data_IF_335384971647
#
_entry.id   IF_335384971647
#
_cell.length_a   1.000
_cell.length_b   1.000
_cell.length_c   1.000
_cell.angle_alpha   90.00
_cell.angle_beta   90.00
_cell.angle_gamma   90.00
#
_symmetry.space_group_name_H-M   'P 1'
#
loop_
_entity.id
_entity.type
_entity.pdbx_description
1 polymer ?
#
# COMPACT_ATOMS: atom_id res chain seq x y z
N UNK A 1 -7.70 37.17 -8.53
CA UNK A 1 -8.82 37.72 -9.56
C UNK A 1 -10.03 38.70 -9.01
N UNK A 2 -11.07 38.35 -8.42
CA UNK A 2 -11.97 39.25 -8.51
C UNK A 2 -11.60 40.32 -7.32
N UNK A 3 -10.71 40.21 -6.48
CA UNK A 3 -10.55 41.43 -6.01
C UNK A 3 -8.79 42.14 -6.14
N UNK A 4 -8.56 41.92 -7.38
CA UNK A 4 -7.42 42.52 -8.20
C UNK A 4 -6.25 42.13 -7.16
N UNK A 5 -5.94 41.33 -6.58
CA UNK A 5 -4.28 40.55 -5.91
C UNK A 5 -4.06 39.84 -6.91
N UNK A 6 -2.99 39.75 -7.24
CA UNK A 6 -2.21 39.07 -8.07
C UNK A 6 -1.42 37.94 -7.62
N UNK A 7 -1.54 36.80 -7.77
CA UNK A 7 -1.02 35.65 -7.49
C UNK A 7 0.21 35.27 -7.77
N UNK A 8 1.34 35.54 -6.76
CA UNK A 8 2.47 35.33 -7.19
C UNK A 8 2.77 33.93 -5.91
N UNK A 9 3.75 33.42 -6.77
CA UNK A 9 4.50 32.13 -6.34
C UNK A 9 6.00 32.36 -6.15
N UNK A 10 6.44 31.63 -5.02
CA UNK A 10 8.14 31.48 -5.28
C UNK A 10 8.00 30.18 -4.66
N UNK A 11 8.50 29.14 -5.66
CA UNK A 11 9.00 27.63 -5.15
C UNK A 11 8.06 27.24 -4.67
N UNK A 12 6.63 27.10 -5.54
CA UNK A 12 5.70 26.72 -5.45
C UNK A 12 4.84 27.28 -4.21
N UNK A 13 5.48 28.00 -3.57
CA UNK A 13 4.41 28.20 -2.10
C UNK A 13 3.51 30.01 -2.68
N UNK A 14 2.72 29.85 -1.79
CA UNK A 14 1.98 31.27 -2.73
C UNK A 14 1.95 32.27 -1.21
N UNK A 15 2.63 33.50 -2.00
CA UNK A 15 3.01 34.96 -1.52
C UNK A 15 1.84 35.14 -0.60
N UNK A 16 1.97 35.54 0.74
CA UNK A 16 0.34 35.70 0.84
C UNK A 16 0.68 37.07 1.83
N UNK A 17 0.05 38.10 1.30
CA UNK A 17 0.45 39.77 1.43
C UNK A 17 -1.16 39.91 3.06
N UNK A 18 -0.87 40.52 3.62
CA UNK A 18 -1.99 40.76 4.66
C UNK A 18 -3.30 41.08 4.27
N UNK A 19 -3.60 41.91 2.85
CA UNK A 19 -5.19 41.57 2.25
C UNK A 19 -5.67 40.14 1.46
N UNK A 20 -4.33 39.72 0.93
CA UNK A 20 -4.50 38.08 0.83
C UNK A 20 -5.14 37.34 1.62
N UNK A 21 -4.18 37.37 2.78
CA UNK A 21 -4.55 36.72 4.22
C UNK A 21 -6.38 36.53 4.47
N UNK A 22 -6.73 37.73 4.71
CA UNK A 22 -7.71 38.49 4.77
C UNK A 22 -8.79 37.58 4.22
N UNK A 23 -8.80 37.53 2.78
CA UNK A 23 -9.71 36.95 1.78
C UNK A 23 -9.31 35.53 1.80
N UNK A 24 -8.29 35.18 1.62
CA UNK A 24 -7.67 33.53 1.96
C UNK A 24 -8.82 33.12 3.67
N UNK A 25 -8.73 33.51 4.82
CA UNK A 25 -9.36 32.96 6.00
C UNK A 25 -10.91 33.01 5.70
N UNK A 26 -11.29 34.35 4.86
CA UNK A 26 -12.94 34.48 4.63
C UNK A 26 -13.68 33.36 3.80
N UNK A 27 -12.25 32.72 2.98
CA UNK A 27 -13.11 31.86 1.86
C UNK A 27 -12.98 30.87 2.42
N UNK A 28 -11.66 29.93 3.52
CA UNK A 28 -11.77 28.88 4.43
C UNK A 28 -12.49 28.81 5.39
N UNK A 29 -12.89 29.98 6.03
CA UNK A 29 -14.48 29.84 6.66
C UNK A 29 -15.25 29.69 6.03
N UNK A 30 -15.99 30.17 4.46
CA UNK A 30 -17.30 29.88 4.47
C UNK A 30 -17.17 28.33 3.50
N UNK A 31 -15.60 27.78 3.51
CA UNK A 31 -16.14 26.26 3.19
C UNK A 31 -15.67 25.58 3.75
N UNK A 32 -15.33 25.60 4.67
CA UNK A 32 -15.38 24.84 5.92
C UNK A 32 -16.71 24.51 6.50
N UNK A 33 -17.09 25.83 6.84
CA UNK A 33 -18.78 26.01 7.30
C UNK A 33 -19.76 25.40 5.98
N UNK A 34 -19.35 25.47 4.67
CA UNK A 34 -20.09 24.79 3.62
C UNK A 34 -20.15 23.39 4.08
N UNK A 35 -19.13 22.77 3.82
CA UNK A 35 -18.83 21.43 3.84
C UNK A 35 -19.42 20.86 5.41
N UNK A 36 -19.43 20.79 6.17
CA UNK A 36 -19.79 20.95 7.48
C UNK A 36 -21.03 20.36 7.35
N UNK A 37 -21.89 21.68 6.95
CA UNK A 37 -23.16 22.11 6.61
C UNK A 37 -23.70 20.71 5.54
N UNK A 38 -23.19 20.71 4.47
CA UNK A 38 -23.40 19.60 3.55
C UNK A 38 -23.43 18.02 3.87
N UNK A 39 -22.66 18.01 4.84
CA UNK A 39 -21.86 16.71 5.69
C UNK A 39 -23.60 16.33 6.60
N UNK A 40 -23.72 17.30 7.07
CA UNK A 40 -25.32 17.34 8.74
C UNK A 40 -26.51 17.44 7.52
N UNK A 41 -26.15 17.70 6.46
CA UNK A 41 -27.60 17.22 5.18
C UNK A 41 -27.41 16.04 4.73
N UNK A 42 -26.81 15.17 5.30
CA UNK A 42 -26.73 13.46 5.00
C UNK A 42 -26.59 13.00 6.41
N UNK A 43 -27.06 14.01 7.53
CA UNK A 43 -27.37 13.17 8.93
C UNK A 43 -26.06 12.58 9.48
N UNK A 44 -24.76 13.31 8.63
CA UNK A 44 -23.74 13.01 9.34
C UNK A 44 -23.44 14.37 10.65
N UNK A 45 -23.32 14.09 11.84
CA UNK A 45 -22.37 14.77 12.52
C UNK A 45 -21.13 15.63 12.19
N UNK A 46 -20.96 16.87 11.95
CA UNK A 46 -20.08 17.49 11.67
C UNK A 46 -19.62 18.57 12.73
N UNK A 47 -18.32 19.13 12.70
CA UNK A 47 -17.52 20.01 13.94
C UNK A 47 -17.13 21.09 12.94
N UNK A 48 -17.08 22.50 12.57
CA UNK A 48 -16.39 23.12 11.98
C UNK A 48 -14.68 23.66 13.07
N UNK A 49 -13.89 23.39 12.79
CA UNK A 49 -12.70 23.25 13.55
C UNK A 49 -11.62 24.29 12.49
N UNK A 50 -11.52 26.09 12.63
CA UNK A 50 -11.03 27.09 11.93
C UNK A 50 -9.77 27.34 12.16
N UNK A 51 -9.32 26.97 13.49
CA UNK A 51 -8.56 27.60 14.27
C UNK A 51 -8.09 26.91 15.64
N UNK A 52 -6.86 27.09 16.36
CA UNK A 52 -6.56 26.29 17.47
C UNK A 52 -6.19 25.11 16.96
N UNK A 53 -5.68 24.63 15.97
CA UNK A 53 -5.17 22.93 15.30
C UNK A 53 -3.76 22.94 15.43
N UNK A 54 -3.30 24.19 14.69
CA UNK A 54 -2.16 24.50 13.69
C UNK A 54 -1.33 25.82 14.23
N UNK A 55 -0.46 25.39 15.46
CA UNK A 55 0.53 26.18 16.19
C UNK A 55 1.43 26.67 14.92
N UNK A 56 2.11 27.50 14.68
CA UNK A 56 2.87 27.79 13.37
C UNK A 56 3.81 28.60 13.64
N UNK A 57 5.21 28.73 13.47
CA UNK A 57 6.26 30.55 13.05
C UNK A 57 5.87 30.67 11.85
N UNK A 58 6.51 31.94 11.54
CA UNK A 58 6.29 32.57 9.99
C UNK A 58 7.52 31.49 9.46
N UNK A 59 6.82 30.83 7.86
CA UNK A 59 8.39 30.12 6.90
C UNK A 59 9.16 30.76 6.83
N UNK A 60 8.73 32.02 5.86
CA UNK A 60 10.19 33.02 5.96
C UNK A 60 9.32 34.32 5.86
N UNK A 61 8.93 35.45 6.51
CA UNK A 61 8.34 36.31 6.52
C UNK A 61 8.59 37.14 5.48
N UNK A 62 10.20 37.53 4.98
CA UNK A 62 10.61 38.30 3.87
C UNK A 62 10.34 37.91 2.74
N UNK A 63 9.86 36.47 2.34
CA UNK A 63 9.93 35.63 1.14
C UNK A 63 8.74 35.59 0.80
N UNK A 64 7.52 35.43 2.44
CA UNK A 64 6.64 34.53 1.86
C UNK A 64 5.34 35.39 2.47
N UNK A 65 5.16 36.63 3.20
CA UNK A 65 4.59 37.38 4.14
C UNK A 65 4.06 36.09 5.35
N UNK A 66 2.48 36.30 5.21
CA UNK A 66 1.87 35.54 6.15
C UNK A 66 1.80 34.06 5.92
N UNK A 67 2.83 33.37 5.64
CA UNK A 67 2.67 31.83 5.37
C UNK A 67 3.61 31.55 6.78
N UNK A 68 2.42 30.39 7.31
CA UNK A 68 3.17 29.54 8.47
C UNK A 68 4.00 28.10 8.08
N UNK A 69 5.18 27.67 8.58
CA UNK A 69 5.64 26.54 9.32
C UNK A 69 4.87 26.34 10.52
N UNK A 70 4.12 24.71 10.62
CA UNK A 70 3.90 24.52 11.66
C UNK A 70 4.92 23.94 12.92
N UNK A 71 4.81 24.48 13.63
CA UNK A 71 5.67 23.79 15.24
C UNK A 71 5.09 22.66 15.82
N UNK A 72 3.44 22.81 16.42
CA UNK A 72 2.85 22.51 17.23
C UNK A 72 1.58 21.95 16.11
N UNK A 73 0.70 20.74 16.51
CA UNK A 73 -0.55 20.40 16.10
C UNK A 73 -1.09 20.40 17.66
N UNK A 74 -2.32 20.81 18.18
CA UNK A 74 -3.07 20.52 19.31
C UNK A 74 -4.34 19.75 18.86
N UNK A 75 -4.12 18.64 19.47
CA UNK A 75 -5.30 17.80 19.59
C UNK A 75 -6.62 18.29 20.27
N UNK A 76 -6.65 18.84 20.94
CA UNK A 76 -7.95 19.18 21.92
C UNK A 76 -9.23 19.41 21.26
N UNK A 77 -9.25 20.67 20.00
CA UNK A 77 -10.37 20.83 19.10
C UNK A 77 -11.05 19.25 18.70
N UNK A 78 -9.80 18.80 18.01
CA UNK A 78 -10.12 17.29 17.38
C UNK A 78 -10.90 16.55 18.19
N UNK A 79 -9.98 16.15 19.43
CA UNK A 79 -10.27 15.30 20.39
C UNK A 79 -11.82 15.30 21.15
N UNK A 80 -12.00 16.85 20.78
CA UNK A 80 -13.73 17.25 21.66
C UNK A 80 -14.63 16.77 20.47
N UNK A 81 -14.24 17.16 19.23
CA UNK A 81 -15.55 16.48 18.04
C UNK A 81 -15.70 14.94 18.06
N UNK A 82 -14.54 14.31 18.01
CA UNK A 82 -14.42 13.28 18.20
C UNK A 82 -15.49 12.34 19.22
N UNK A 83 -15.23 12.84 20.74
CA UNK A 83 -16.05 12.50 22.11
C UNK A 83 -17.28 13.08 21.45
N UNK A 84 -17.64 13.61 21.22
CA UNK A 84 -19.19 14.02 20.33
C UNK A 84 -19.80 13.25 19.25
N UNK A 85 -19.06 12.61 18.65
CA UNK A 85 -19.21 11.71 17.79
C UNK A 85 -19.17 12.08 16.49
N UNK A 86 -18.87 13.77 16.16
CA UNK A 86 -18.91 14.03 15.14
C UNK A 86 -17.42 14.71 14.28
N UNK A 87 -17.58 14.39 13.27
CA UNK A 87 -15.90 14.51 12.34
C UNK A 87 -15.52 15.81 12.17
N UNK A 88 -14.35 15.87 12.87
CA UNK A 88 -13.77 17.46 13.03
C UNK A 88 -13.28 17.86 11.37
N UNK A 89 -14.03 18.53 11.01
CA UNK A 89 -13.63 19.64 9.37
C UNK A 89 -12.56 20.68 10.11
N UNK A 90 -11.67 20.20 9.87
CA UNK A 90 -10.04 21.10 9.96
C UNK A 90 -9.84 22.13 8.66
N UNK A 91 -9.81 23.30 9.31
CA UNK A 91 -9.22 24.35 7.99
C UNK A 91 -7.49 24.31 8.62
N UNK A 92 -6.77 24.58 7.49
CA UNK A 92 -5.34 24.79 6.81
C UNK A 92 -4.79 26.17 7.19
N UNK A 93 -5.06 26.63 8.24
CA UNK A 93 -4.77 27.68 8.66
C UNK A 93 -3.68 27.54 10.19
N UNK A 94 -2.78 28.48 10.55
CA UNK A 94 -1.94 28.41 11.79
C UNK A 94 -2.29 29.55 12.69
N UNK A 95 -1.74 29.67 13.56
CA UNK A 95 -1.68 30.74 14.72
C UNK A 95 -0.08 30.77 15.00
N UNK A 96 0.05 32.10 15.25
CA UNK A 96 1.28 32.37 16.10
C UNK A 96 1.15 32.19 17.77
N UNK A 97 2.26 32.23 18.95
CA UNK A 97 2.11 32.17 20.02
C UNK A 97 1.34 33.35 20.27
N UNK A 98 1.62 34.75 19.59
CA UNK A 98 0.45 36.08 19.21
C UNK A 98 -0.20 35.90 18.78
N UNK A 99 -0.88 34.99 18.40
CA UNK A 99 -2.10 35.34 18.02
C UNK A 99 -2.40 35.58 16.28
N UNK A 100 -1.39 35.87 15.60
CA UNK A 100 -1.40 36.32 14.19
C UNK A 100 -1.58 34.60 13.53
N UNK A 101 -2.95 34.77 12.46
CA UNK A 101 -3.37 33.77 12.09
C UNK A 101 -2.25 34.18 10.38
N UNK A 102 -1.66 32.34 10.26
CA UNK A 102 -0.87 32.65 8.85
C UNK A 102 -1.77 31.07 8.04
N UNK A 103 -0.98 31.74 6.89
CA UNK A 103 -1.70 30.52 5.28
C UNK A 103 -0.82 29.45 5.60
N UNK A 104 -1.28 27.76 5.75
CA UNK A 104 -0.25 26.99 5.69
C UNK A 104 -0.48 26.29 4.56
N UNK A 105 0.28 25.95 3.73
CA UNK A 105 -0.29 24.81 2.64
C UNK A 105 -0.38 23.65 2.89
N UNK A 106 -1.70 22.58 2.52
CA UNK A 106 -2.85 22.05 2.96
C UNK A 106 -1.97 20.77 3.01
N UNK A 107 -1.18 20.36 2.36
CA UNK A 107 0.04 19.03 2.26
C UNK A 107 0.63 19.12 3.49
N UNK A 108 1.68 20.03 4.00
CA UNK A 108 2.38 20.41 4.86
C UNK A 108 1.62 20.33 6.30
N UNK A 109 0.35 20.82 6.21
CA UNK A 109 -0.74 20.84 7.51
C UNK A 109 -1.44 19.19 7.57
N UNK A 110 -1.58 18.57 6.90
CA UNK A 110 -2.49 16.92 6.62
C UNK A 110 -0.56 16.66 7.17
N UNK A 111 0.19 16.40 7.01
CA UNK A 111 1.64 15.41 7.17
C UNK A 111 2.03 15.84 8.70
N UNK A 112 2.01 16.97 9.15
CA UNK A 112 2.05 17.72 11.01
C UNK A 112 1.03 16.73 10.94
N UNK A 113 -0.50 16.71 11.02
CA UNK A 113 -1.27 16.56 12.01
C UNK A 113 -1.28 14.89 11.78
N UNK A 114 -0.83 14.33 10.46
CA UNK A 114 -0.66 12.12 10.83
C UNK A 114 0.33 11.74 11.07
N UNK A 115 1.27 12.84 11.28
CA UNK A 115 2.61 12.93 12.40
C UNK A 115 2.05 12.06 13.71
N UNK A 116 1.41 13.56 14.21
CA UNK A 116 1.05 13.48 15.50
C UNK A 116 -0.46 12.63 15.97
N UNK A 117 -0.95 12.12 15.05
CA UNK A 117 -2.29 11.46 14.82
C UNK A 117 -2.05 9.90 15.23
N UNK A 118 -1.37 9.86 14.00
CA UNK A 118 -0.40 8.47 13.49
C UNK A 118 -1.98 7.20 13.25
N UNK A 119 -2.25 7.37 11.91
CA UNK A 119 -3.85 7.50 11.90
C UNK A 119 -3.64 5.67 10.90
N UNK A 120 -4.33 5.30 11.20
CA UNK A 120 -4.71 3.51 10.37
C UNK A 120 -4.76 3.97 8.81
N UNK A 121 -5.73 5.21 8.68
CA UNK A 121 -5.98 5.36 7.04
C UNK A 121 -5.51 6.41 6.87
N UNK A 122 -5.19 7.22 5.83
CA UNK A 122 -5.07 7.94 5.16
C UNK A 122 -5.64 8.00 3.97
N UNK A 123 -6.30 8.71 3.69
CA UNK A 123 -7.16 9.17 2.32
C UNK A 123 -7.23 10.65 1.70
N UNK A 124 -6.14 9.79 0.34
CA UNK A 124 -6.45 11.60 -0.37
C UNK A 124 -7.56 11.20 -1.47
N UNK A 125 -8.64 12.50 -1.04
CA UNK A 125 -9.87 12.81 -2.31
C UNK A 125 -9.62 13.15 -3.45
N UNK A 126 -9.39 12.72 -4.77
CA UNK A 126 -9.00 13.66 -6.01
C UNK A 126 -9.91 12.92 -7.10
N UNK A 127 -10.23 14.04 -7.94
CA UNK A 127 -11.28 14.13 -9.04
C UNK A 127 -10.66 12.77 -9.86
N UNK A 128 -9.26 12.88 -9.88
CA UNK A 128 -8.68 11.49 -11.05
C UNK A 128 -8.77 10.34 -10.45
N UNK A 129 -8.65 10.26 -9.30
CA UNK A 129 -9.30 8.68 -8.51
C UNK A 129 -8.20 7.84 -8.25
N UNK A 130 -7.01 8.29 -8.05
CA UNK A 130 -5.87 7.44 -8.22
C UNK A 130 -4.47 7.82 -9.01
N UNK A 131 -3.32 7.31 -8.94
CA UNK A 131 -1.91 7.47 -9.49
C UNK A 131 -2.49 6.73 -10.97
N UNK A 132 -1.84 6.96 -11.93
CA UNK A 132 -1.89 6.13 -13.34
C UNK A 132 -0.45 5.71 -13.54
N UNK A 133 -1.13 4.60 -14.28
CA UNK A 133 0.38 3.83 -15.29
C UNK A 133 0.39 4.39 -16.22
N UNK A 134 1.71 4.14 -17.13
CA UNK A 134 2.25 4.39 -18.65
C UNK A 134 0.75 4.47 -19.68
N UNK A 135 -0.14 3.19 -19.43
CA UNK A 135 -1.06 3.23 -19.88
C UNK A 135 -2.30 3.62 -19.73
N UNK A 136 -2.37 4.62 -18.48
CA UNK A 136 -3.26 5.74 -18.01
C UNK A 136 -4.29 4.94 -17.26
N UNK A 137 -4.10 3.66 -16.46
CA UNK A 137 -4.87 3.01 -16.03
C UNK A 137 -4.58 3.22 -14.53
N UNK A 138 -5.60 3.23 -13.77
CA UNK A 138 -5.22 3.61 -12.46
C UNK A 138 -4.49 2.35 -11.45
N UNK A 139 -3.31 2.92 -11.08
CA UNK A 139 -2.57 1.74 -10.11
C UNK A 139 -3.19 1.20 -8.88
N UNK A 140 -3.79 -0.26 -9.32
CA UNK A 140 -4.64 -0.49 -7.82
C UNK A 140 -3.47 -0.78 -6.42
N UNK A 141 -2.27 -0.98 -6.40
CA UNK A 141 -1.86 -1.00 -5.12
C UNK A 141 0.05 -0.65 -5.24
N UNK A 142 0.83 -0.24 -4.32
CA UNK A 142 1.86 0.04 -4.55
C UNK A 142 2.34 0.11 -3.03
N UNK A 143 3.60 -0.85 -2.86
CA UNK A 143 4.06 -1.91 -1.91
C UNK A 143 5.61 -0.85 -2.16
N UNK A 144 5.42 0.31 -1.14
CA UNK A 144 6.97 1.00 -1.30
C UNK A 144 8.58 0.11 -0.77
N UNK A 145 8.54 -0.73 0.16
CA UNK A 145 9.47 -1.91 0.20
C UNK A 145 9.69 -2.16 -0.87
N UNK A 146 9.45 -2.97 -1.84
CA UNK A 146 9.83 -3.66 -3.23
C UNK A 146 9.72 -2.97 -4.31
N UNK A 147 8.66 -1.70 -4.69
CA UNK A 147 8.06 -1.00 -5.81
C UNK A 147 8.94 -0.20 -5.83
N UNK A 148 9.07 1.15 -4.96
CA UNK A 148 9.52 2.31 -4.73
C UNK A 148 10.53 2.71 -5.99
N UNK A 149 11.94 2.29 -5.78
CA UNK A 149 13.09 2.71 -6.27
C UNK A 149 12.55 2.00 -8.04
N UNK A 150 12.06 0.88 -8.10
CA UNK A 150 11.25 0.88 -9.18
C UNK A 150 11.02 1.88 -10.15
N UNK A 151 9.82 2.28 -8.98
CA UNK A 151 8.79 2.67 -9.30
C UNK A 151 9.42 4.73 -9.80
N UNK A 152 9.69 4.96 -8.95
CA UNK A 152 10.28 6.25 -9.20
C UNK A 152 11.52 6.65 -10.04
N UNK A 153 11.96 5.58 -11.11
CA UNK A 153 13.21 5.62 -11.87
C UNK A 153 11.78 5.39 -13.09
N UNK A 154 10.88 5.18 -13.32
CA UNK A 154 10.01 5.06 -14.40
C UNK A 154 10.03 6.45 -14.99
N UNK A 155 10.37 6.72 -16.56
CA UNK A 155 9.99 7.66 -17.17
C UNK A 155 8.60 8.69 -17.27
N UNK A 156 7.22 7.87 -17.29
CA UNK A 156 6.44 8.27 -17.02
C UNK A 156 5.66 8.73 -15.44
N UNK A 157 6.66 8.69 -14.56
CA UNK A 157 6.65 9.26 -12.97
C UNK A 157 7.28 10.54 -12.85
N UNK A 158 7.17 11.81 -13.16
CA UNK A 158 7.17 12.86 -13.69
C UNK A 158 6.21 13.64 -13.12
N UNK A 159 7.01 15.05 -12.32
CA UNK A 159 6.34 16.19 -11.82
C UNK A 159 5.88 15.72 -10.74
N UNK A 160 4.45 16.41 -10.47
CA UNK A 160 3.55 16.22 -9.61
C UNK A 160 3.64 14.88 -8.88
N UNK A 161 3.05 13.63 -9.73
CA UNK A 161 3.51 12.33 -9.52
C UNK A 161 4.47 11.67 -8.82
N UNK A 162 5.50 12.38 -9.10
CA UNK A 162 6.71 11.99 -8.44
C UNK A 162 6.66 12.40 -7.16
N UNK A 163 6.53 13.84 -7.01
CA UNK A 163 6.37 14.31 -5.67
C UNK A 163 5.72 13.92 -4.46
N UNK A 164 4.10 13.79 -5.27
CA UNK A 164 3.05 12.69 -4.34
C UNK A 164 3.46 11.34 -3.70
N UNK A 165 4.06 10.80 -4.33
CA UNK A 165 5.09 9.67 -4.22
C UNK A 165 5.90 9.09 -2.97
N UNK A 166 6.97 10.31 -3.28
CA UNK A 166 8.10 10.78 -2.48
C UNK A 166 7.39 11.43 -0.67
N UNK A 167 6.17 11.81 -0.79
CA UNK A 167 5.16 12.63 0.19
C UNK A 167 4.64 11.08 0.72
N UNK A 168 4.18 10.18 0.04
CA UNK A 168 3.69 9.25 0.85
C UNK A 168 4.57 8.54 1.47
N UNK A 169 5.50 8.24 0.70
CA UNK A 169 6.76 7.40 1.20
C UNK A 169 7.26 7.95 2.72
N UNK A 170 7.48 9.38 2.86
CA UNK A 170 8.05 10.29 4.10
C UNK A 170 6.81 9.80 4.78
N UNK A 171 6.21 9.86 5.02
CA UNK A 171 4.93 9.87 5.87
C UNK A 171 4.59 7.97 6.19
N UNK A 172 4.41 7.39 5.16
CA UNK A 172 4.35 5.89 5.99
C UNK A 172 5.82 5.10 6.74
N UNK A 173 7.13 6.13 6.01
CA UNK A 173 8.08 5.88 7.13
C UNK A 173 7.97 5.87 8.44
N UNK A 174 7.13 7.02 8.85
CA UNK A 174 7.07 7.43 10.21
C UNK A 174 6.19 6.67 10.73
N UNK A 175 5.15 5.84 10.51
CA UNK A 175 4.04 5.51 10.86
C UNK A 175 4.35 4.19 11.02
N UNK A 176 2.79 3.54 11.74
CA UNK A 176 2.93 1.62 12.11
C UNK A 176 3.00 0.97 10.48
N UNK A 177 3.33 -0.20 10.51
CA UNK A 177 3.27 -1.21 9.42
C UNK A 177 1.54 -1.27 9.05
N UNK A 178 0.92 -1.25 9.69
CA UNK A 178 -0.39 -1.35 9.54
C UNK A 178 -0.96 0.24 8.92
N UNK A 179 -0.44 1.24 8.97
CA UNK A 179 -0.95 2.30 8.71
C UNK A 179 -0.43 2.36 7.01
N UNK A 180 -1.83 2.60 6.57
CA UNK A 180 -1.87 2.88 4.38
C UNK A 180 -2.49 4.13 4.16
N UNK A 181 -1.72 4.71 2.97
CA UNK A 181 -2.16 5.85 2.00
C UNK A 181 -3.62 5.28 0.96
N UNK A 182 -4.65 5.75 0.96
CA UNK A 182 -5.69 5.47 -0.25
C UNK A 182 -5.75 6.85 -1.06
N UNK A 183 -5.59 6.88 -2.59
CA UNK A 183 -5.98 7.70 -3.49
C UNK A 183 -7.16 7.33 -3.88
N UNK A 184 -8.13 8.59 -3.88
CA UNK A 184 -9.58 7.51 -4.80
C UNK A 184 -10.54 8.92 -4.88
N UNK A 185 -11.63 8.61 -5.50
CA UNK A 185 -12.54 9.54 -5.57
C UNK A 185 -13.32 9.64 -4.15
N UNK A 186 -14.34 10.77 -4.14
CA UNK A 186 -15.52 10.70 -3.36
C UNK A 186 -16.54 9.74 -3.27
N UNK A 187 -17.06 9.52 -4.97
CA UNK A 187 -17.75 8.27 -5.10
C UNK A 187 -17.26 6.77 -4.61
N UNK A 188 -16.10 6.39 -4.88
CA UNK A 188 -15.49 5.44 -4.88
C UNK A 188 -15.01 5.18 -3.00
N UNK A 189 -14.89 6.10 -2.42
CA UNK A 189 -14.63 5.84 -0.96
C UNK A 189 -14.86 5.08 0.08
N UNK A 190 -16.44 4.17 -0.25
CA UNK A 190 -16.42 3.07 0.04
C UNK A 190 -15.81 1.99 -0.10
N UNK A 191 -16.12 1.33 -1.70
CA UNK A 191 -15.52 0.99 -2.18
C UNK A 191 -13.85 0.34 -1.84
N UNK A 192 -13.03 1.51 -1.71
CA UNK A 192 -11.87 1.52 -1.84
C UNK A 192 -11.66 1.00 -0.10
N UNK A 193 -12.35 1.47 0.45
CA UNK A 193 -12.03 1.28 2.50
C UNK A 193 -12.71 -0.06 2.90
N UNK A 194 -13.54 -0.43 2.07
CA UNK A 194 -14.42 -2.73 2.52
C UNK A 194 -14.00 -3.07 1.73
N UNK A 195 -13.38 -3.02 0.69
CA UNK A 195 -13.09 -4.00 -0.34
C UNK A 195 -11.57 -4.22 -0.81
N UNK A 196 -11.71 -5.62 -0.81
CA UNK A 196 -10.55 -5.80 -1.38
C UNK A 196 -9.62 -5.48 -2.72
N UNK A 197 -10.75 -5.14 -3.54
CA UNK A 197 -10.42 -4.87 -4.85
C UNK A 197 -9.90 -3.33 -4.65
N UNK A 198 -10.65 -2.60 -3.75
CA UNK A 198 -10.35 -1.16 -3.68
C UNK A 198 -11.20 -0.78 -5.13
N UNK A 199 -10.69 0.86 -5.07
CA UNK A 199 -11.51 1.95 -6.31
C UNK A 199 -10.33 2.47 -6.40
N UNK A 200 -8.95 2.68 -6.54
CA UNK A 200 -8.03 4.01 -6.23
C UNK A 200 -6.82 2.62 -6.08
N UNK A 201 -5.77 4.04 -5.72
CA UNK A 201 -4.76 3.42 -5.02
C UNK A 201 -4.40 3.45 -3.73
N UNK A 202 -3.95 2.27 -3.52
CA UNK A 202 -3.50 1.91 -2.17
C UNK A 202 -2.30 1.62 -1.85
N UNK A 203 -1.86 2.68 -1.26
CA UNK A 203 0.22 2.68 -0.80
C UNK A 203 0.27 2.54 0.47
N UNK A 204 0.78 1.12 0.73
CA UNK A 204 2.05 0.95 1.82
C UNK A 204 3.35 0.91 2.02
N UNK A 205 3.96 1.12 3.01
CA UNK A 205 5.19 0.91 3.16
C UNK A 205 5.52 -0.59 2.81
N UNK A 206 4.56 -1.51 3.45
CA UNK A 206 4.55 -2.84 2.85
C UNK A 206 5.94 -3.50 4.46
N UNK A 207 6.34 -4.79 3.63
CA UNK A 207 7.81 -5.46 4.27
C UNK A 207 8.44 -5.81 3.19
N UNK A 208 9.99 -5.29 3.80
CA UNK A 208 11.00 -6.01 2.68
C UNK A 208 10.77 -7.62 2.70
N UNK A 209 11.69 -7.62 1.26
CA UNK A 209 11.36 -9.78 0.75
C UNK A 209 12.77 -9.89 1.62
N UNK A 210 13.14 -10.74 2.43
CA UNK A 210 14.25 -10.85 2.33
C UNK A 210 14.37 -12.84 1.82
N UNK A 211 15.68 -12.65 0.74
CA UNK A 211 15.76 -13.83 0.04
C UNK A 211 16.64 -14.82 1.06
N UNK A 212 16.69 -16.12 0.43
CA UNK A 212 17.35 -17.06 1.26
C UNK A 212 18.11 -18.44 -0.06
N UNK A 213 19.15 -18.64 0.32
CA UNK A 213 19.70 -19.95 -0.59
C UNK A 213 19.66 -21.06 -0.21
N UNK A 214 19.82 -20.95 1.09
CA UNK A 214 19.96 -22.12 2.30
C UNK A 214 19.21 -22.04 3.47
N UNK A 215 18.89 -23.07 3.76
CA UNK A 215 17.82 -22.99 5.04
C UNK A 215 18.03 -22.46 6.61
N UNK A 216 19.61 -22.57 6.56
CA UNK A 216 20.58 -21.78 7.58
C UNK A 216 20.26 -20.33 8.06
N UNK A 217 20.15 -19.60 6.39
CA UNK A 217 19.99 -18.68 6.44
C UNK A 217 18.23 -18.07 6.79
N UNK A 218 17.90 -18.75 7.54
CA UNK A 218 16.39 -18.68 7.96
C UNK A 218 15.69 -18.79 9.02
N UNK A 219 14.98 -18.46 9.84
CA UNK A 219 14.37 -18.94 11.25
C UNK A 219 13.15 -19.96 10.82
N UNK A 220 13.69 -20.84 10.88
CA UNK A 220 12.90 -22.16 10.72
C UNK A 220 11.92 -22.37 11.75
N UNK A 221 12.15 -21.81 13.11
CA UNK A 221 10.79 -22.14 13.84
C UNK A 221 9.33 -21.13 13.27
N UNK A 222 9.85 -20.04 13.19
CA UNK A 222 8.73 -18.78 12.64
C UNK A 222 8.61 -19.10 11.53
N UNK A 223 9.06 -19.63 10.27
CA UNK A 223 9.11 -20.31 9.17
C UNK A 223 7.86 -21.57 8.83
N UNK A 224 7.92 -22.51 9.57
CA UNK A 224 6.91 -23.39 10.11
C UNK A 224 5.61 -23.35 11.00
N UNK A 225 5.88 -22.35 11.69
CA UNK A 225 4.49 -21.61 12.50
C UNK A 225 3.73 -20.72 11.59
N UNK A 226 4.55 -20.00 10.52
CA UNK A 226 3.66 -19.42 9.63
C UNK A 226 2.77 -20.29 8.48
N UNK A 227 3.70 -21.92 8.07
CA UNK A 227 3.33 -22.60 7.03
C UNK A 227 1.98 -23.52 7.53
N UNK A 228 2.56 -23.59 8.74
CA UNK A 228 1.13 -24.76 9.46
C UNK A 228 0.27 -23.63 9.92
N UNK A 229 -0.15 -22.36 10.53
CA UNK A 229 -1.01 -21.36 10.27
C UNK A 229 -1.62 -20.91 8.59
N UNK A 230 -1.32 -20.77 8.05
CA UNK A 230 -1.17 -20.09 6.55
C UNK A 230 -2.43 -21.36 5.75
N UNK A 231 -1.83 -22.88 5.72
CA UNK A 231 -2.41 -23.92 5.51
C UNK A 231 -3.55 -24.42 6.13
N UNK A 232 -3.39 -24.42 7.39
CA UNK A 232 -4.57 -24.79 9.10
C UNK A 232 -4.18 -25.94 9.12
N UNK A 233 -2.20 -26.52 8.47
CA UNK A 233 -1.91 -28.06 8.82
C UNK A 233 -0.58 -27.88 9.16
N UNK A 234 -0.43 -29.40 10.04
CA UNK A 234 1.28 -29.42 10.34
C UNK A 234 2.09 -29.49 9.39
N UNK A 235 3.11 -28.71 8.74
CA UNK A 235 4.22 -29.17 8.00
C UNK A 235 4.85 -30.53 8.22
N UNK A 236 5.37 -31.30 7.89
CA UNK A 236 5.96 -32.47 8.08
C UNK A 236 7.10 -32.16 9.02
N UNK A 237 7.89 -33.37 10.13
CA UNK A 237 8.97 -32.67 11.04
C UNK A 237 9.65 -32.75 9.92
N UNK A 238 10.44 -33.63 9.25
CA UNK A 238 11.20 -33.88 8.26
C UNK A 238 11.63 -32.96 6.96
N UNK A 239 10.46 -32.09 6.87
CA UNK A 239 10.66 -31.31 6.17
C UNK A 239 11.72 -30.68 5.24
N UNK A 240 12.47 -29.81 6.43
CA UNK A 240 13.76 -28.81 5.70
C UNK A 240 14.86 -30.30 5.60
N UNK A 241 14.72 -31.05 6.38
CA UNK A 241 16.14 -32.03 5.85
C UNK A 241 16.25 -33.03 4.79
N UNK A 242 14.99 -33.21 3.99
CA UNK A 242 14.73 -33.99 3.11
C UNK A 242 14.62 -33.03 1.42
N UNK A 243 14.23 -31.69 2.03
CA UNK A 243 13.72 -30.66 0.96
C UNK A 243 14.88 -30.16 0.69
N UNK A 244 15.62 -29.85 -0.92
CA UNK A 244 16.30 -29.21 -1.46
C UNK A 244 16.17 -27.75 -1.74
N UNK A 245 16.68 -26.84 -1.13
CA UNK A 245 16.20 -25.44 -1.13
C UNK A 245 16.73 -24.76 -2.31
N UNK A 246 15.98 -24.61 -3.62
CA UNK A 246 16.29 -23.81 -4.66
C UNK A 246 16.44 -22.18 -3.91
N UNK A 247 15.34 -21.92 -3.50
CA UNK A 247 15.77 -19.88 -2.94
C UNK A 247 14.48 -19.93 -2.31
N UNK A 248 14.54 -19.44 -1.09
CA UNK A 248 13.06 -18.91 -0.14
C UNK A 248 13.15 -17.18 -0.34
N UNK A 249 11.78 -16.33 -0.46
CA UNK A 249 11.05 -15.42 -0.28
C UNK A 249 10.41 -15.03 1.06
N UNK A 250 10.73 -14.63 1.70
CA UNK A 250 10.03 -14.52 3.19
C UNK A 250 9.81 -13.12 3.19
N UNK A 251 8.72 -12.37 3.68
CA UNK A 251 8.53 -11.27 4.43
C UNK A 251 8.97 -10.63 5.83
N UNK A 252 10.16 -9.97 6.12
CA UNK A 252 10.61 -9.87 6.97
C UNK A 252 10.27 -10.01 8.38
N UNK A 253 8.77 -10.05 8.31
CA UNK A 253 8.03 -10.41 9.72
C UNK A 253 7.22 -11.71 9.53
N UNK A 254 8.07 -12.51 8.37
CA UNK A 254 7.72 -13.91 8.23
C UNK A 254 5.59 -13.99 8.54
N UNK A 255 5.32 -13.42 7.91
CA UNK A 255 3.97 -13.27 7.36
C UNK A 255 3.21 -13.82 5.99
N UNK A 256 4.57 -13.50 4.96
CA UNK A 256 4.39 -14.30 3.86
C UNK A 256 5.59 -14.92 3.36
N UNK A 257 5.58 -16.08 3.14
CA UNK A 257 6.45 -17.16 2.33
C UNK A 257 6.55 -17.58 1.22
N UNK A 258 7.38 -17.64 0.57
CA UNK A 258 7.55 -18.63 -0.91
C UNK A 258 9.08 -19.17 -0.87
N UNK A 259 8.33 -20.70 -1.20
CA UNK A 259 9.57 -21.66 -1.24
C UNK A 259 9.54 -22.38 -2.48
N UNK A 260 10.50 -21.81 -3.05
CA UNK A 260 11.21 -22.71 -4.29
C UNK A 260 12.29 -23.96 -3.97
N UNK A 261 12.01 -25.14 -4.89
CA UNK A 261 12.99 -26.27 -4.52
C UNK A 261 13.66 -26.70 -5.49
N UNK A 262 14.43 -27.18 -5.90
CA UNK A 262 15.45 -28.14 -6.75
C UNK A 262 14.85 -29.24 -7.41
N UNK A 263 14.14 -29.49 -8.12
CA UNK A 263 13.86 -31.22 -8.66
C UNK A 263 14.08 -31.20 -9.73
N UNK A 264 14.18 -32.24 -10.03
CA UNK A 264 14.71 -33.39 -11.65
C UNK A 264 13.67 -32.47 -12.64
N UNK A 265 12.29 -31.99 -12.73
CA UNK A 265 11.56 -31.57 -13.68
C UNK A 265 11.87 -29.89 -13.64
N UNK A 266 12.80 -29.46 -12.61
CA UNK A 266 13.07 -27.95 -12.91
C UNK A 266 13.01 -27.63 -11.39
N UNK A 267 12.60 -26.06 -11.34
CA UNK A 267 12.46 -25.25 -10.03
C UNK A 267 11.01 -25.36 -9.72
N UNK A 268 10.74 -25.53 -8.43
CA UNK A 268 9.10 -26.12 -8.47
C UNK A 268 8.64 -25.12 -7.12
N UNK A 269 7.64 -24.74 -7.06
CA UNK A 269 7.05 -23.74 -5.97
C UNK A 269 6.46 -24.62 -5.24
N UNK A 270 7.26 -25.07 -4.07
CA UNK A 270 6.72 -25.85 -2.95
C UNK A 270 5.92 -25.45 -2.08
N UNK A 271 6.15 -24.03 -1.38
CA UNK A 271 5.20 -23.59 -0.46
C UNK A 271 4.92 -22.17 -0.69
N UNK A 272 3.57 -21.86 -0.81
CA UNK A 272 3.19 -20.33 -0.89
C UNK A 272 2.41 -19.80 -0.19
N UNK A 273 2.90 -19.66 1.50
CA UNK A 273 2.24 -19.28 2.39
C UNK A 273 1.42 -17.69 2.87
N UNK A 274 0.77 -17.29 3.51
CA UNK A 274 0.24 -16.02 3.30
C UNK A 274 -0.90 -16.02 4.43
N UNK A 275 -0.06 -15.63 5.46
CA UNK A 275 -1.34 -15.71 7.00
C UNK A 275 -2.39 -14.24 6.48
N UNK A 276 -3.67 -14.99 7.31
CA UNK A 276 -4.60 -14.01 6.66
C UNK A 276 -4.66 -12.85 7.45
N UNK A 277 -4.10 -12.52 8.18
CA UNK A 277 -3.70 -10.66 8.23
C UNK A 277 -3.16 -9.72 7.46
N UNK A 278 -2.34 -10.73 6.38
CA UNK A 278 -1.66 -10.72 5.42
C UNK A 278 -2.18 -10.26 4.08
N UNK A 279 -3.41 -11.40 3.82
CA UNK A 279 -4.16 -11.56 2.63
C UNK A 279 -5.05 -9.83 2.60
N UNK A 280 -5.18 -9.26 1.30
CA UNK A 280 -5.66 -8.07 0.91
C UNK A 280 -4.46 -6.88 1.16
N UNK A 281 -3.61 -7.37 1.90
CA UNK A 281 -2.48 -6.59 2.32
C UNK A 281 -1.90 -6.20 1.22
N UNK A 282 -1.97 -7.10 0.42
CA UNK A 282 -0.99 -6.92 -1.17
C UNK A 282 0.45 -7.80 -1.14
N UNK A 283 0.79 -8.02 0.26
CA UNK A 283 1.90 -8.57 0.64
C UNK A 283 2.40 -9.80 0.00
N UNK A 284 1.35 -10.80 -0.02
CA UNK A 284 1.58 -12.00 -1.32
C UNK A 284 1.58 -11.94 -2.27
N UNK A 285 1.54 -10.77 -3.25
CA UNK A 285 1.42 -10.40 -4.46
C UNK A 285 2.76 -9.69 -4.80
N UNK A 286 3.28 -8.89 -3.66
CA UNK A 286 4.64 -8.34 -3.48
C UNK A 286 5.92 -9.18 -3.73
N UNK A 287 5.62 -10.14 -2.49
CA UNK A 287 6.21 -11.30 -2.34
C UNK A 287 6.34 -12.29 -4.04
N UNK A 288 4.95 -12.53 -4.27
CA UNK A 288 5.39 -13.24 -5.72
C UNK A 288 6.16 -12.16 -6.90
N UNK A 289 5.60 -10.98 -7.15
CA UNK A 289 6.60 -10.31 -8.01
C UNK A 289 8.21 -10.62 -8.02
N UNK A 290 8.58 -10.33 -6.78
CA UNK A 290 9.72 -10.49 -6.45
C UNK A 290 10.54 -12.13 -6.38
N UNK A 291 10.01 -12.66 -6.44
CA UNK A 291 9.99 -14.24 -6.39
C UNK A 291 10.47 -14.34 -7.91
N UNK A 292 9.12 -13.83 -8.92
CA UNK A 292 8.85 -14.17 -10.14
C UNK A 292 9.84 -13.35 -11.03
N UNK A 293 10.36 -12.53 -10.81
CA UNK A 293 11.25 -11.41 -11.10
C UNK A 293 12.83 -11.94 -11.67
N UNK A 294 12.78 -13.14 -10.25
CA UNK A 294 14.19 -13.54 -10.34
C UNK A 294 14.17 -15.30 -11.07
N UNK A 295 13.16 -15.71 -11.35
CA UNK A 295 12.71 -16.95 -11.73
C UNK A 295 11.98 -16.86 -12.61
N UNK A 296 12.26 -16.76 -13.98
CA UNK A 296 11.69 -16.99 -15.40
C UNK A 296 10.75 -17.98 -15.89
N UNK A 297 11.28 -19.24 -14.98
CA UNK A 297 10.35 -20.64 -15.05
C UNK A 297 10.08 -20.85 -14.06
N UNK A 298 8.81 -21.42 -13.80
CA UNK A 298 8.33 -21.97 -12.48
C UNK A 298 7.00 -22.97 -12.92
N UNK A 299 7.19 -24.31 -11.78
CA UNK A 299 6.20 -25.13 -12.10
C UNK A 299 5.42 -25.36 -10.37
N UNK A 300 4.40 -25.46 -10.35
CA UNK A 300 3.63 -25.99 -9.22
C UNK A 300 2.44 -26.47 -9.32
N UNK A 301 2.05 -27.12 -8.49
CA UNK A 301 0.70 -27.90 -7.93
C UNK A 301 -0.40 -27.18 -6.90
N UNK A 302 -1.63 -26.96 -7.43
CA UNK A 302 -2.65 -26.78 -5.87
C UNK A 302 -3.72 -27.58 -5.96
N UNK A 303 -3.98 -27.82 -4.67
CA UNK A 303 -5.37 -28.76 -4.54
C UNK A 303 -6.50 -28.35 -5.32
N UNK A 304 -7.50 -28.61 -6.15
CA UNK A 304 -8.96 -28.67 -6.49
C UNK A 304 -9.89 -27.77 -5.42
N UNK A 305 -10.44 -26.89 -5.41
CA UNK A 305 -11.27 -25.58 -4.53
C UNK A 305 -10.27 -25.08 -3.91
N UNK A 306 -9.22 -24.90 -3.73
CA UNK A 306 -8.30 -24.03 -3.07
C UNK A 306 -8.44 -22.93 -3.23
N UNK A 307 -8.89 -21.68 -2.71
CA UNK A 307 -9.30 -20.66 -2.85
C UNK A 307 -8.65 -19.41 -3.24
N UNK A 308 -7.18 -19.94 -3.25
CA UNK A 308 -5.89 -18.88 -4.58
C UNK A 308 -5.53 -19.77 -5.70
N UNK A 309 -6.68 -20.91 -6.46
CA UNK A 309 -6.70 -21.29 -8.00
C UNK A 309 -6.82 -19.66 -8.69
N UNK A 310 -7.84 -19.10 -8.61
CA UNK A 310 -7.79 -17.94 -9.39
C UNK A 310 -6.74 -17.36 -9.64
N UNK A 311 -5.76 -17.06 -8.90
CA UNK A 311 -4.56 -16.26 -8.74
C UNK A 311 -3.94 -16.94 -9.33
N UNK A 312 -3.37 -18.38 -8.66
CA UNK A 312 -2.52 -18.52 -9.55
C UNK A 312 -2.75 -19.01 -11.09
N UNK A 313 -4.21 -18.98 -11.49
CA UNK A 313 -4.71 -19.41 -12.48
C UNK A 313 -4.18 -17.93 -13.72
N UNK A 314 -4.62 -17.04 -13.04
CA UNK A 314 -4.44 -15.45 -13.94
C UNK A 314 -2.34 -15.12 -13.76
N UNK A 315 -1.39 -15.52 -12.65
CA UNK A 315 -0.30 -15.81 -12.85
C UNK A 315 0.49 -16.92 -13.94
N UNK A 316 -0.54 -18.08 -14.52
CA UNK A 316 0.36 -18.87 -15.55
C UNK A 316 -0.04 -18.21 -16.54
N UNK A 317 1.38 -19.40 -17.46
CA UNK A 317 0.92 -19.55 -18.89
C UNK A 317 0.00 -20.24 -19.57
N UNK A 318 0.14 -21.38 -18.45
CA UNK A 318 -0.55 -22.84 -18.51
C UNK A 318 -1.34 -23.31 -17.23
N UNK A 319 -1.67 -24.19 -17.61
CA UNK A 319 -2.66 -25.56 -16.32
C UNK A 319 -3.02 -26.67 -16.96
N UNK A 320 -2.93 -27.41 -16.14
CA UNK A 320 -3.49 -29.59 -16.72
C UNK A 320 -4.06 -29.46 -15.30
N UNK A 321 -5.46 -29.78 -15.17
CA UNK A 321 -6.53 -30.06 -13.87
C UNK A 321 -6.41 -31.67 -13.98
N UNK A 322 -6.20 -31.99 -12.79
CA UNK A 322 -5.93 -33.73 -13.03
C UNK A 322 -7.19 -33.91 -12.07
N UNK A 323 -7.43 -34.87 -11.52
CA UNK A 323 -8.81 -35.60 -10.30
C UNK A 323 -8.10 -34.76 -9.27
N UNK A 324 -7.16 -34.72 -8.34
CA UNK A 324 -6.65 -34.64 -7.20
C UNK A 324 -5.78 -33.19 -7.24
N UNK A 325 -5.46 -32.64 -8.08
CA UNK A 325 -4.47 -31.55 -8.13
C UNK A 325 -4.88 -30.65 -9.32
N UNK A 326 -4.25 -29.66 -9.60
CA UNK A 326 -4.41 -28.10 -10.41
C UNK A 326 -3.04 -28.34 -10.85
N UNK A 327 -2.14 -28.51 -11.73
CA UNK A 327 -1.20 -28.34 -12.09
C UNK A 327 -0.75 -26.75 -12.92
N UNK A 328 0.30 -26.09 -12.61
CA UNK A 328 0.35 -25.01 -13.37
C UNK A 328 1.81 -24.50 -13.75
N UNK A 329 1.99 -23.78 -14.86
CA UNK A 329 3.55 -23.38 -14.61
C UNK A 329 3.55 -21.88 -16.01
N UNK A 330 4.71 -21.30 -15.62
CA UNK A 330 5.08 -20.28 -16.69
C UNK A 330 6.69 -20.44 -17.07
N UNK A 331 6.70 -19.63 -18.10
CA UNK A 331 8.14 -19.55 -18.91
C UNK A 331 8.32 -20.21 -19.35
N UNK A 332 7.40 -21.54 -19.93
CA UNK A 332 7.64 -22.94 -20.99
C UNK A 332 6.99 -22.92 -21.87
N UNK A 333 7.87 -22.43 -23.19
CA UNK A 333 6.81 -22.47 -24.64
C UNK A 333 6.91 -23.77 -25.30
N UNK A 334 5.24 -23.93 -25.60
CA UNK A 334 4.95 -25.17 -25.81
C UNK A 334 4.94 -25.32 -27.18
N UNK A 335 5.34 -23.94 -27.88
CA UNK A 335 5.92 -24.58 -29.64
C UNK A 335 7.00 -24.36 -29.65
N UNK A 336 8.19 -24.25 -28.97
CA UNK A 336 9.78 -24.68 -29.25
C UNK A 336 9.21 -26.29 -28.94
N UNK A 337 10.65 -26.46 -29.52
CA UNK A 337 11.08 -28.45 -29.56
C UNK A 337 11.29 -28.71 -28.11
N UNK A 338 10.51 -29.52 -27.89
CA UNK A 338 10.74 -30.04 -26.06
C UNK A 338 9.82 -29.38 -25.44
N UNK A 339 9.06 -28.04 -25.54
CA UNK A 339 8.20 -27.41 -24.87
C UNK A 339 7.42 -28.52 -24.10
N UNK A 340 6.44 -29.34 -24.89
CA UNK A 340 5.42 -30.08 -24.59
C UNK A 340 5.90 -31.02 -23.66
N UNK A 341 7.21 -31.59 -24.17
CA UNK A 341 7.81 -32.67 -23.13
C UNK A 341 8.18 -32.12 -21.99
N UNK A 342 8.57 -31.05 -21.33
CA UNK A 342 8.91 -30.39 -20.12
C UNK A 342 7.72 -29.93 -19.68
N UNK A 343 6.60 -29.72 -20.42
CA UNK A 343 5.43 -29.79 -19.33
C UNK A 343 4.85 -31.25 -18.54
N UNK A 344 5.15 -32.19 -20.02
CA UNK A 344 4.78 -33.38 -19.49
C UNK A 344 5.22 -34.05 -18.40
N UNK A 345 6.94 -33.45 -18.10
CA UNK A 345 7.74 -33.99 -16.85
C UNK A 345 7.50 -32.98 -15.81
N UNK A 346 6.50 -31.54 -15.96
CA UNK A 346 6.42 -31.17 -14.66
C UNK A 346 5.39 -31.86 -14.29
N UNK A 347 4.29 -32.43 -15.14
CA UNK A 347 2.78 -32.28 -14.47
C UNK A 347 3.12 -33.82 -14.18
N UNK A 348 4.10 -34.89 -14.26
CA UNK A 348 4.53 -36.30 -14.22
C UNK A 348 4.64 -36.27 -12.52
N UNK A 349 5.57 -35.05 -12.48
CA UNK A 349 6.40 -34.97 -11.01
C UNK A 349 5.68 -34.35 -10.10
N UNK A 350 4.50 -33.47 -10.39
CA UNK A 350 3.77 -32.90 -9.74
C UNK A 350 2.86 -34.22 -9.40
N UNK A 351 2.01 -34.94 -10.19
CA UNK A 351 1.37 -36.02 -9.88
C UNK A 351 1.88 -36.97 -8.80
N UNK A 352 3.31 -37.44 -9.07
CA UNK A 352 4.15 -38.31 -7.82
C UNK A 352 4.52 -37.77 -6.54
N UNK A 353 4.98 -36.71 -6.66
CA UNK A 353 5.19 -35.33 -5.35
C UNK A 353 4.15 -36.21 -4.15
N UNK A 354 5.31 -36.49 -2.86
CA UNK A 354 4.86 -37.17 -1.83
C UNK A 354 3.98 -35.67 -0.91
N UNK A 355 3.17 -35.72 -0.57
CA UNK A 355 2.55 -34.24 -0.15
C UNK A 355 3.62 -33.72 1.27
N UNK A 356 3.43 -32.70 1.74
CA UNK A 356 4.66 -32.01 2.52
C UNK A 356 4.20 -31.76 3.71
N UNK A 357 2.45 -31.68 4.04
CA UNK A 357 2.16 -31.36 5.26
C UNK A 357 1.00 -32.83 5.39
N UNK A 358 0.93 -33.07 7.11
CA UNK A 358 0.07 -33.72 7.75
C UNK A 358 -1.13 -33.73 7.07
N UNK A 359 -1.82 -34.74 6.88
CA UNK A 359 -3.36 -35.04 6.63
C UNK A 359 -4.43 -34.21 7.31
N UNK A 360 -5.18 -33.40 6.45
CA UNK A 360 -6.31 -33.27 8.30
C UNK A 360 -6.79 -34.30 9.07
N UNK A 361 -6.80 -33.89 10.10
CA UNK A 361 -7.41 -34.63 10.85
C UNK A 361 -9.19 -34.75 10.69
#
# INVERSE_FOLDING_TARGET
AAAGIEKQTVNGLRITSPEALAIVRRVFHAQNLKLVEALQAQDARATSIVSGVFEADYLDRDTYGLVGEVRRVDLAPIQASLQAGSIPVIASLGETAGGQILNINADFAANELVQVLQPYKIVFLTGTGGLLDDAGNVIDSINLSTEYEHLIAQPWIHGGMKVKIEQIKSVLDTLPLSSSVSITRPSELAKELFTHTGSGTLVRRGERVLTASSWEELDLVRLRKLIDSAFGRRLLPDYFERTTLHRAYVSENYRVAVILTQEDAGVYLDKFAVLDEAQGEGLGRAVWQVMRDENPRLFWRSRRGNPVNAFYFSESDGCLKQPKWDVYWYGIDTHEAGGLDEVARCVEHCASRPATLEDAA
#
